data_IF_836768604224
#
_entry.id   IF_836768604224
#
_cell.length_a   1.000
_cell.length_b   1.000
_cell.length_c   1.000
_cell.angle_alpha   90.00
_cell.angle_beta   90.00
_cell.angle_gamma   90.00
#
_symmetry.space_group_name_H-M   'P 1'
#
loop_
_entity.id
_entity.type
_entity.pdbx_description
1 polymer ?
#
# COMPACT_ATOMS: atom_id res chain seq x y z
N UNK A 1 -7.41 -12.67 -13.75
CA UNK A 1 -7.09 -12.22 -12.91
C UNK A 1 -6.30 -10.79 -12.87
N UNK A 2 -5.21 -11.91 -13.07
CA UNK A 2 -4.19 -10.79 -13.57
C UNK A 2 -4.00 -9.65 -13.95
N UNK A 3 -4.92 -9.20 -15.42
CA UNK A 3 -4.95 -7.87 -16.25
C UNK A 3 -5.79 -7.58 -15.05
N UNK A 4 -6.86 -7.97 -14.31
CA UNK A 4 -7.73 -7.03 -13.95
C UNK A 4 -7.00 -5.91 -12.89
N UNK A 5 -6.05 -6.55 -11.88
CA UNK A 5 -5.29 -6.14 -10.80
C UNK A 5 -4.36 -5.29 -11.38
N UNK A 6 -3.90 -5.46 -12.85
CA UNK A 6 -2.46 -4.74 -13.40
C UNK A 6 -3.31 -3.46 -13.93
N UNK A 7 -4.48 -3.37 -14.57
CA UNK A 7 -5.11 -2.64 -15.47
C UNK A 7 -5.89 -1.83 -14.22
N UNK A 8 -6.49 -1.81 -13.28
CA UNK A 8 -6.88 -1.15 -12.18
C UNK A 8 -5.54 -0.30 -11.43
N UNK A 9 -4.26 -1.05 -11.15
CA UNK A 9 -3.17 -0.34 -10.84
C UNK A 9 -2.42 0.88 -11.12
N UNK A 10 -2.45 0.43 -12.97
CA UNK A 10 -2.17 1.45 -13.77
C UNK A 10 -3.17 2.51 -13.71
N UNK A 11 -4.38 2.49 -13.96
CA UNK A 11 -5.66 3.51 -13.93
C UNK A 11 -5.42 4.57 -12.65
N UNK A 12 -4.87 3.92 -11.65
CA UNK A 12 -4.74 4.46 -10.02
C UNK A 12 -3.41 5.30 -10.48
N UNK A 13 -2.34 4.86 -11.16
CA UNK A 13 -0.96 5.63 -11.09
C UNK A 13 -1.39 6.40 -12.55
N UNK A 14 -1.83 6.26 -13.18
CA UNK A 14 -2.40 7.21 -14.26
C UNK A 14 -3.21 8.57 -13.63
N UNK A 15 -3.82 7.96 -12.98
CA UNK A 15 -4.78 9.04 -12.13
C UNK A 15 -3.82 9.92 -11.16
N UNK A 16 -3.02 9.34 -10.52
CA UNK A 16 -2.45 9.96 -9.80
C UNK A 16 -1.29 11.00 -10.37
N UNK A 17 -0.69 10.51 -11.46
CA UNK A 17 0.49 11.47 -12.23
C UNK A 17 -0.70 12.37 -13.09
N UNK A 18 -1.99 12.47 -12.99
CA UNK A 18 -2.50 13.60 -14.02
C UNK A 18 -2.73 13.50 -14.60
N UNK A 19 -2.77 12.36 -15.60
CA UNK A 19 -3.12 12.23 -16.88
C UNK A 19 -4.36 11.44 -17.05
N UNK A 20 -4.93 11.34 -16.26
CA UNK A 20 -6.78 11.11 -16.24
C UNK A 20 -6.91 11.93 -15.06
N UNK A 21 -8.01 12.48 -15.72
CA UNK A 21 -8.68 13.98 -14.84
C UNK A 21 -9.27 13.01 -13.80
N UNK A 22 -9.39 13.55 -12.54
CA UNK A 22 -9.79 13.10 -11.72
C UNK A 22 -10.82 14.20 -10.45
N UNK A 23 -11.45 14.33 -9.68
CA UNK A 23 -12.50 15.29 -8.67
C UNK A 23 -11.06 15.29 -7.68
N UNK A 24 -10.70 16.47 -7.31
CA UNK A 24 -9.44 17.05 -6.79
C UNK A 24 -10.42 17.10 -5.13
N UNK A 25 -11.94 17.16 -5.27
CA UNK A 25 -12.30 17.42 -4.11
C UNK A 25 -12.62 16.47 -3.40
N UNK A 26 -12.22 15.37 -3.79
CA UNK A 26 -13.01 13.80 -3.25
C UNK A 26 -11.27 13.53 -2.59
N UNK A 27 -9.89 13.87 -2.84
CA UNK A 27 -9.40 13.35 -2.48
C UNK A 27 -8.49 13.92 -1.42
N UNK A 28 -8.47 12.07 -0.09
CA UNK A 28 -7.92 12.73 1.24
C UNK A 28 -6.63 12.37 1.33
N UNK A 29 -5.93 12.28 0.28
CA UNK A 29 -4.62 11.68 0.41
C UNK A 29 -3.63 12.59 -0.57
N UNK A 30 -2.44 12.80 -0.72
CA UNK A 30 -1.77 13.88 -1.59
C UNK A 30 -1.40 12.67 -2.92
N UNK A 31 -1.51 12.84 -3.88
CA UNK A 31 -1.54 12.48 -5.08
C UNK A 31 -0.30 11.04 -5.64
N UNK A 32 0.45 11.47 -4.52
CA UNK A 32 1.80 10.10 -4.11
C UNK A 32 1.28 8.93 -3.50
N UNK A 33 0.52 9.08 -2.53
CA UNK A 33 -0.16 8.36 -1.80
C UNK A 33 -0.76 7.33 -2.32
N UNK A 34 -1.91 8.17 -3.54
CA UNK A 34 -2.50 7.37 -4.55
C UNK A 34 -1.48 6.46 -5.45
N UNK A 35 -0.45 7.04 -6.12
CA UNK A 35 0.09 6.18 -6.84
C UNK A 35 0.66 5.08 -6.37
N UNK A 36 0.96 5.12 -4.60
CA UNK A 36 1.21 3.92 -4.18
C UNK A 36 0.66 2.93 -4.24
N UNK A 37 -0.84 3.11 -3.93
CA UNK A 37 -1.81 2.58 -4.05
C UNK A 37 -1.97 1.75 -5.28
N UNK A 38 -1.97 2.64 -6.38
CA UNK A 38 -1.73 1.96 -7.90
C UNK A 38 -0.89 1.13 -7.97
N UNK A 39 0.28 1.62 -7.21
CA UNK A 39 1.53 0.63 -7.25
C UNK A 39 1.60 -0.94 -6.81
N UNK A 40 0.83 -1.01 -5.46
CA UNK A 40 0.46 -2.15 -5.02
C UNK A 40 -0.61 -3.10 -5.92
N UNK A 41 -1.64 -2.60 -6.48
CA UNK A 41 -2.36 -3.20 -7.29
C UNK A 41 -2.01 -3.50 -8.61
N UNK A 42 -1.04 -2.87 -9.47
CA UNK A 42 -0.02 -2.93 -10.46
C UNK A 42 1.12 -4.33 -10.54
N UNK A 43 1.92 -3.88 -9.27
CA UNK A 43 2.67 -5.19 -8.73
C UNK A 43 2.01 -6.66 -8.16
N UNK A 44 0.52 -6.74 -7.69
CA UNK A 44 -0.22 -7.82 -7.69
C UNK A 44 -0.49 -8.23 -8.67
N UNK A 45 -0.49 -7.95 -9.64
CA UNK A 45 -1.07 -8.13 -11.13
C UNK A 45 -0.26 -8.79 -11.96
N UNK A 46 1.20 -8.13 -11.63
CA UNK A 46 2.25 -8.31 -12.03
C UNK A 46 2.71 -10.27 -11.78
N UNK A 47 2.53 -10.14 -10.72
CA UNK A 47 3.27 -11.55 -9.56
C UNK A 47 1.76 -12.24 -10.05
N UNK A 48 0.99 -11.91 -10.23
CA UNK A 48 -0.07 -13.37 -10.64
C UNK A 48 0.14 -13.78 -11.94
N UNK A 49 0.68 -13.08 -13.07
CA UNK A 49 0.97 -12.96 -14.24
C UNK A 49 2.42 -13.59 -14.65
N UNK A 50 3.16 -13.82 -13.63
CA UNK A 50 4.64 -14.48 -13.75
C UNK A 50 4.60 -15.69 -12.78
N UNK A 51 3.79 -15.77 -11.84
CA UNK A 51 3.30 -17.56 -11.83
C UNK A 51 4.01 -17.57 -10.05
N UNK A 52 3.76 -18.43 -9.29
CA UNK A 52 4.16 -18.87 -7.70
C UNK A 52 5.73 -18.91 -7.51
N UNK A 53 6.11 -19.06 -9.26
CA UNK A 53 7.88 -19.72 -8.92
C UNK A 53 8.57 -18.90 -9.52
N UNK A 54 8.22 -17.56 -9.94
CA UNK A 54 9.15 -16.27 -10.02
C UNK A 54 10.52 -16.29 -9.10
N UNK A 55 11.89 -16.00 -9.54
CA UNK A 55 12.65 -15.56 -8.58
C UNK A 55 12.45 -14.12 -8.76
N UNK A 56 11.29 -13.41 -9.02
CA UNK A 56 10.96 -12.22 -9.03
C UNK A 56 9.76 -11.57 -7.98
N UNK A 57 9.17 -12.85 -7.52
CA UNK A 57 8.24 -12.59 -6.45
C UNK A 57 8.79 -12.15 -5.12
N UNK A 58 9.90 -12.76 -4.70
CA UNK A 58 10.43 -11.88 -3.67
C UNK A 58 10.66 -10.18 -3.43
N UNK A 59 11.23 -10.06 -4.69
CA UNK A 59 11.63 -8.57 -4.46
C UNK A 59 9.99 -7.79 -5.13
N UNK A 60 9.19 -8.21 -5.82
CA UNK A 60 7.62 -7.54 -5.71
C UNK A 60 6.74 -7.60 -4.30
N UNK A 61 7.20 -9.11 -3.62
CA UNK A 61 6.72 -8.80 -2.47
C UNK A 61 6.91 -7.76 -1.53
N UNK A 62 8.64 -7.87 -1.71
CA UNK A 62 9.04 -6.32 -1.31
C UNK A 62 8.48 -5.27 -1.06
N UNK A 63 8.64 -4.78 -2.40
CA UNK A 63 8.09 -3.49 -2.65
C UNK A 63 7.21 -2.97 -2.30
N UNK A 64 5.90 -4.04 -2.42
CA UNK A 64 4.81 -4.09 -2.76
C UNK A 64 3.87 -3.64 -0.69
N UNK A 65 4.99 -4.60 -0.08
CA UNK A 65 4.73 -4.53 1.18
C UNK A 65 5.11 -3.64 1.48
N UNK A 66 6.49 -2.71 1.41
CA UNK A 66 6.81 -1.77 1.55
C UNK A 66 6.25 -0.82 1.17
N UNK A 67 5.32 -0.79 0.29
CA UNK A 67 4.28 0.63 -0.60
C UNK A 67 3.36 0.79 0.57
N UNK A 68 2.50 -0.72 0.72
CA UNK A 68 1.55 -0.50 1.85
C UNK A 68 1.97 -0.11 3.33
N UNK A 69 3.55 -0.62 3.74
CA UNK A 69 3.73 0.12 4.76
C UNK A 69 4.01 1.80 4.71
N UNK A 70 4.27 2.04 3.41
CA UNK A 70 4.53 3.56 3.36
C UNK A 70 2.96 4.51 3.43
N UNK A 71 1.76 3.42 2.70
CA UNK A 71 0.91 4.37 3.06
C UNK A 71 0.62 4.02 4.32
N UNK A 72 0.46 3.22 5.17
CA UNK A 72 0.08 3.09 6.83
C UNK A 72 0.64 4.12 7.73
N UNK A 73 2.31 4.36 7.19
CA UNK A 73 2.85 5.45 8.30
C UNK A 73 2.47 6.48 7.77
N UNK A 74 2.11 7.05 6.14
CA UNK A 74 1.86 8.46 6.20
C UNK A 74 -0.01 8.57 6.74
N UNK A 75 -0.63 7.54 7.09
CA UNK A 75 -2.65 7.52 7.52
C UNK A 75 -2.02 7.85 9.10
N UNK A 76 -0.83 7.16 9.02
CA UNK A 76 -0.69 7.15 11.29
C UNK A 76 -0.46 8.07 11.53
N UNK A 77 0.61 9.13 10.92
CA UNK A 77 1.37 10.33 11.24
C UNK A 77 0.47 11.58 10.49
N UNK A 78 0.26 11.36 9.37
CA UNK A 78 0.08 12.33 8.51
C UNK A 78 -1.79 12.50 8.50
N UNK A 79 -2.73 11.75 8.23
CA UNK A 79 -4.00 11.12 7.66
C UNK A 79 -4.65 12.37 9.00
N UNK A 80 -5.52 12.74 7.83
CA UNK A 80 -6.65 13.76 8.89
C UNK A 80 -7.58 12.77 9.29
N UNK A 81 -8.31 13.31 10.93
CA UNK A 81 -8.59 12.07 11.23
C UNK A 81 -10.64 12.11 10.87
N UNK A 82 -11.25 13.47 10.09
CA UNK A 82 -12.12 13.46 9.39
C UNK A 82 -11.89 12.40 8.66
N UNK A 83 -11.11 11.72 8.16
CA UNK A 83 -11.05 11.01 6.80
C UNK A 83 -10.65 9.74 7.30
N UNK A 84 -10.46 9.19 8.43
CA UNK A 84 -10.35 7.80 9.01
C UNK A 84 -11.63 7.46 9.16
N UNK A 85 -11.90 6.63 7.97
CA UNK A 85 -13.25 5.66 8.03
C UNK A 85 -12.90 4.40 8.98
N UNK A 86 -14.34 4.04 9.44
CA UNK A 86 -14.49 3.03 10.48
C UNK A 86 -14.00 3.07 11.96
N UNK A 87 -14.70 3.27 13.05
CA UNK A 87 -15.30 3.25 14.41
C UNK A 87 -16.00 2.24 15.44
N UNK A 88 -15.38 2.61 16.41
CA UNK A 88 -16.19 1.47 17.13
C UNK A 88 -17.61 2.86 17.85
N UNK A 89 -18.33 2.21 17.72
CA UNK A 89 -19.65 3.15 18.23
C UNK A 89 -20.05 3.72 19.59
N UNK A 90 -19.10 3.12 20.03
CA UNK A 90 -19.43 3.08 21.61
C UNK A 90 -17.91 3.82 22.46
N UNK A 91 -17.00 3.90 21.41
CA UNK A 91 -15.71 4.76 21.45
C UNK A 91 -15.98 6.36 21.03
N UNK A 92 -15.18 7.19 22.05
CA UNK A 92 -15.37 8.36 21.16
C UNK A 92 -14.23 9.16 20.08
N UNK A 93 -14.47 10.19 18.99
CA UNK A 93 -13.97 10.79 17.91
C UNK A 93 -12.20 10.40 18.46
N UNK A 94 -12.04 11.19 19.49
CA UNK A 94 -10.74 11.05 20.06
C UNK A 94 -10.21 9.20 20.47
N UNK A 95 -10.63 8.31 20.54
CA UNK A 95 -10.15 7.18 21.15
C UNK A 95 -10.22 6.45 19.76
N UNK A 96 -11.40 6.69 19.16
CA UNK A 96 -11.35 5.84 17.86
C UNK A 96 -9.84 6.36 16.82
N UNK A 97 -9.88 8.04 16.69
CA UNK A 97 -8.66 8.09 16.05
C UNK A 97 -7.63 7.77 16.80
N UNK A 98 -7.05 7.52 18.38
CA UNK A 98 -5.73 7.11 18.49
C UNK A 98 -5.57 6.00 18.27
N UNK A 99 -7.09 5.03 18.31
CA UNK A 99 -6.56 3.40 17.77
C UNK A 99 -6.27 3.47 16.55
N UNK A 100 -7.21 4.10 15.13
CA UNK A 100 -6.87 4.20 13.96
C UNK A 100 -5.14 4.40 14.14
N UNK A 101 -4.56 5.41 14.46
CA UNK A 101 -2.92 5.56 14.53
C UNK A 101 -2.24 4.94 14.82
N UNK A 102 -2.66 3.86 15.74
CA UNK A 102 -1.81 2.89 16.39
C UNK A 102 -1.82 1.46 14.99
N UNK A 103 -3.13 1.32 14.89
CA UNK A 103 -3.49 0.26 14.02
C UNK A 103 -2.26 0.43 13.13
N UNK A 104 -2.53 1.40 12.44
CA UNK A 104 -1.99 1.74 10.91
C UNK A 104 -0.18 2.16 11.34
N UNK A 105 -0.09 2.68 12.15
CA UNK A 105 1.59 2.51 12.86
C UNK A 105 2.22 1.25 12.59
N UNK A 106 1.47 0.70 13.70
CA UNK A 106 1.68 -0.82 14.01
C UNK A 106 1.78 -1.53 12.89
N UNK A 107 0.88 -1.99 12.40
CA UNK A 107 0.92 -2.49 10.66
C UNK A 107 1.67 -2.21 10.24
N UNK A 108 2.27 -0.75 9.99
CA UNK A 108 3.08 -0.06 8.83
C UNK A 108 4.75 -0.97 9.42
N UNK A 109 4.80 -0.77 10.36
CA UNK A 109 6.23 -1.55 10.87
C UNK A 109 6.32 -2.72 10.95
N UNK A 110 5.25 -3.57 11.09
CA UNK A 110 5.49 -5.02 10.48
C UNK A 110 5.25 -5.09 8.92
N UNK A 111 4.78 -4.14 7.81
CA UNK A 111 5.10 -4.36 6.89
C UNK A 111 6.52 -4.10 6.29
N UNK A 112 7.15 -2.93 7.17
CA UNK A 112 8.48 -3.14 6.85
C UNK A 112 9.32 -3.88 7.24
N UNK A 113 8.98 -4.17 8.67
CA UNK A 113 10.13 -5.71 8.94
C UNK A 113 9.82 -6.80 7.62
N UNK A 114 8.54 -7.11 7.36
CA UNK A 114 8.16 -8.29 5.87
C UNK A 114 8.98 -7.67 5.07
N UNK A 115 9.32 -6.78 4.43
CA UNK A 115 9.70 -5.83 3.44
C UNK A 115 10.95 -6.24 3.52
N UNK A 116 11.58 -6.11 4.33
CA UNK A 116 13.23 -6.65 4.58
C UNK A 116 13.76 -8.23 4.61
N UNK A 117 12.32 -8.78 5.63
CA UNK A 117 13.03 -10.04 5.59
C UNK A 117 12.41 -10.48 3.91
N UNK A 118 11.96 -10.22 3.43
CA UNK A 118 11.39 -10.52 1.56
C UNK A 118 13.19 -9.81 1.14
N UNK A 119 13.44 -8.72 0.87
CA UNK A 119 14.58 -8.38 0.48
C UNK A 119 15.60 -9.25 0.86
N UNK A 120 15.72 -9.41 2.30
CA UNK A 120 16.95 -10.50 2.08
C UNK A 120 16.94 -12.46 1.82
N UNK A 121 15.78 -12.44 1.65
CA UNK A 121 15.35 -13.68 0.85
C UNK A 121 15.82 -13.71 -0.88
N UNK A 122 15.43 -12.97 -1.30
CA UNK A 122 16.15 -12.30 -2.63
C UNK A 122 16.99 -12.20 -3.06
N UNK A 123 17.96 -11.95 -2.16
CA UNK A 123 19.17 -11.45 -2.08
C UNK A 123 20.46 -13.00 -2.00
N UNK A 124 19.88 -13.63 -0.54
CA UNK A 124 20.47 -14.87 -0.69
C UNK A 124 19.94 -16.08 -1.15
N UNK A 125 18.86 -16.02 -2.63
CA UNK A 125 18.30 -16.94 -3.44
C UNK A 125 19.65 -16.76 -4.89
N UNK A 126 19.87 -15.44 -5.00
CA UNK A 126 21.12 -15.23 -5.83
C UNK A 126 22.55 -15.97 -5.63
N UNK A 127 22.87 -16.29 -4.41
CA UNK A 127 24.30 -16.61 -4.02
C UNK A 127 24.25 -18.33 -4.19
N UNK A 128 22.99 -18.96 -4.73
CA UNK A 128 22.73 -20.55 -4.57
C UNK A 128 22.56 -20.94 -6.34
#
# INVERSE_FOLDING_TARGET
MGLLFFGTGLFIILAAADIIPIDEDGLNAPRWVLALCGLVFSIAGIMIFLGEHSKWNNLFAAVLILAMGGIGAWIALFGASENLSGGIPLLSDSANTFLARWIFGAGALVCFAIALHAIRLHSTSKEK
#
